data_IF_595910493193
#
_entry.id   IF_595910493193
#
_cell.length_a   1.000
_cell.length_b   1.000
_cell.length_c   1.000
_cell.angle_alpha   90.00
_cell.angle_beta   90.00
_cell.angle_gamma   90.00
#
_symmetry.space_group_name_H-M   'P 1'
#
loop_
_entity.id
_entity.type
_entity.pdbx_description
1 polymer ?
#
# COMPACT_ATOMS: atom_id res chain seq x y z
N UNK A 1 -7.73 9.80 18.48
CA UNK A 1 -7.44 9.48 16.62
C UNK A 1 -8.08 7.71 17.50
N UNK A 2 -9.21 7.65 16.41
CA UNK A 2 -9.89 6.43 16.23
C UNK A 2 -10.20 5.53 14.74
N UNK A 3 -9.42 4.37 14.86
CA UNK A 3 -9.59 3.72 13.47
C UNK A 3 -10.66 3.13 13.43
N UNK A 4 -11.21 2.72 12.19
CA UNK A 4 -12.38 1.88 12.05
C UNK A 4 -11.74 0.43 11.48
N UNK A 5 -12.36 -0.62 11.81
CA UNK A 5 -12.17 -1.92 11.33
C UNK A 5 -12.57 -1.74 9.74
N UNK A 6 -11.92 -2.71 8.47
CA UNK A 6 -12.28 -3.06 6.94
C UNK A 6 -13.55 -3.76 7.20
N UNK A 7 -14.53 -3.21 6.52
CA UNK A 7 -15.42 -4.32 6.05
C UNK A 7 -15.71 -3.58 5.15
N UNK A 8 -17.10 -3.85 4.20
CA UNK A 8 -17.36 -3.85 2.79
C UNK A 8 -18.20 -2.80 2.58
N UNK A 9 -18.87 -2.21 3.08
CA UNK A 9 -18.92 -0.35 3.03
C UNK A 9 -17.81 0.44 3.53
N UNK A 10 -16.70 -0.34 4.00
CA UNK A 10 -15.31 1.09 3.88
C UNK A 10 -15.45 1.52 2.59
N UNK A 11 -15.18 0.41 1.69
CA UNK A 11 -15.25 0.64 0.57
C UNK A 11 -15.48 1.90 -0.23
N UNK A 12 -16.68 2.58 0.38
CA UNK A 12 -17.19 4.07 0.18
C UNK A 12 -16.79 5.15 0.50
N UNK A 13 -16.04 4.80 1.70
CA UNK A 13 -15.38 5.97 2.08
C UNK A 13 -13.81 6.05 1.55
N UNK A 14 -13.10 4.67 1.57
CA UNK A 14 -11.68 4.51 0.76
C UNK A 14 -11.38 5.06 -0.49
N UNK A 15 -12.55 4.74 -1.25
CA UNK A 15 -12.98 4.83 -2.91
C UNK A 15 -11.84 6.23 -3.66
N UNK A 16 -12.29 7.43 -2.72
CA UNK A 16 -12.07 8.54 -3.39
C UNK A 16 -10.04 8.91 -3.00
N UNK A 17 -9.65 8.26 -2.23
CA UNK A 17 -8.12 7.71 -1.72
C UNK A 17 -7.16 7.12 -2.72
N UNK A 18 -8.40 5.78 -2.99
CA UNK A 18 -7.77 4.78 -3.61
C UNK A 18 -7.34 5.12 -5.16
N UNK A 19 -8.64 6.04 -5.60
CA UNK A 19 -8.22 6.32 -6.96
C UNK A 19 -7.36 7.91 -7.13
N UNK A 20 -6.79 8.07 -5.88
CA UNK A 20 -5.83 9.47 -5.51
C UNK A 20 -4.53 8.84 -5.88
N UNK A 21 -4.21 7.79 -5.80
CA UNK A 21 -2.95 7.07 -5.98
C UNK A 21 -2.87 6.20 -6.91
N UNK A 22 -1.55 6.08 -7.49
CA UNK A 22 -1.23 5.48 -8.97
C UNK A 22 -0.03 4.24 -8.41
N UNK A 23 -0.25 3.57 -6.99
CA UNK A 23 1.03 2.35 -6.35
C UNK A 23 0.11 0.96 -7.34
N UNK A 24 1.32 0.31 -7.81
CA UNK A 24 1.20 -0.90 -8.25
C UNK A 24 1.02 -2.03 -7.48
N UNK A 25 1.35 -1.91 -6.69
CA UNK A 25 1.14 -2.78 -5.55
C UNK A 25 -0.15 -3.69 -5.05
N UNK A 26 -0.67 -4.54 -4.97
CA UNK A 26 -1.71 -5.97 -4.92
C UNK A 26 -2.39 -4.68 -3.48
N UNK A 27 -1.13 -4.63 -2.84
CA UNK A 27 -1.97 -4.05 -1.14
C UNK A 27 -2.90 -2.76 -1.31
N UNK A 28 -2.55 -2.16 -2.31
CA UNK A 28 -3.63 -0.54 -2.87
C UNK A 28 -4.41 -0.86 -3.64
N UNK A 29 -4.66 -2.01 -3.25
CA UNK A 29 -6.73 -2.73 -3.58
C UNK A 29 -7.65 -2.87 -2.94
N UNK A 30 -8.87 -1.99 -2.75
CA UNK A 30 -9.65 -2.44 -1.53
C UNK A 30 -9.88 -4.14 -1.60
N UNK A 31 -10.06 -4.60 -2.58
CA UNK A 31 -10.37 -5.97 -2.41
C UNK A 31 -9.45 -6.89 -1.89
N UNK A 32 -8.20 -6.82 -2.05
CA UNK A 32 -7.01 -7.49 -1.43
C UNK A 32 -6.85 -6.97 -0.27
N UNK A 33 -7.55 -5.85 0.93
CA UNK A 33 -6.93 -5.17 1.94
C UNK A 33 -8.75 -6.36 2.31
N UNK A 34 -10.06 -5.95 1.99
CA UNK A 34 -10.82 -6.13 2.45
C UNK A 34 -10.71 -8.05 2.50
N UNK A 35 -10.33 -9.29 1.43
CA UNK A 35 -9.68 -10.32 1.97
C UNK A 35 -9.13 -10.70 2.90
N UNK A 36 -7.77 -10.16 2.99
CA UNK A 36 -7.01 -10.05 4.23
C UNK A 36 -7.23 -9.47 5.61
N UNK A 37 -8.42 -8.61 5.44
CA UNK A 37 -8.76 -7.98 7.00
C UNK A 37 -8.66 -8.78 8.47
N UNK A 38 -9.12 -9.68 8.36
CA UNK A 38 -9.31 -10.77 9.55
C UNK A 38 -8.01 -11.16 9.71
N UNK A 39 -6.99 -11.57 8.74
CA UNK A 39 -5.34 -12.27 9.24
C UNK A 39 -5.02 -11.08 10.09
N UNK A 40 -4.75 -9.85 9.12
CA UNK A 40 -4.02 -8.50 9.67
C UNK A 40 -4.51 -7.97 10.28
N UNK A 41 -5.58 -7.85 11.11
CA UNK A 41 -6.66 -7.11 11.72
C UNK A 41 -6.67 -5.64 11.40
N UNK A 42 -6.70 -5.51 9.91
CA UNK A 42 -6.98 -4.11 8.57
C UNK A 42 -7.69 -3.08 9.52
N UNK A 43 -7.13 -1.95 9.56
CA UNK A 43 -8.09 -0.57 9.80
C UNK A 43 -7.93 0.36 9.44
N UNK A 44 -8.73 1.59 9.35
CA UNK A 44 -7.99 2.52 8.56
C UNK A 44 -8.51 4.25 9.60
N UNK A 45 -8.07 4.81 9.02
CA UNK A 45 -8.04 5.94 9.21
C UNK A 45 -8.55 7.02 8.45
N UNK A 46 -9.32 8.21 8.43
CA UNK A 46 -9.02 9.37 7.50
C UNK A 46 -9.14 10.65 7.63
N UNK A 47 -7.92 10.81 7.74
CA UNK A 47 -8.09 13.05 7.45
C UNK A 47 -8.05 13.27 6.33
N UNK A 48 -8.82 14.95 6.06
CA UNK A 48 -9.23 15.35 4.79
C UNK A 48 -8.55 14.72 3.85
N UNK A 49 -7.33 15.24 3.95
CA UNK A 49 -6.70 15.15 2.53
C UNK A 49 -5.74 13.53 2.18
N UNK A 50 -5.88 12.56 3.25
CA UNK A 50 -5.09 11.12 3.19
C UNK A 50 -6.24 10.19 3.53
N UNK A 51 -5.66 8.85 3.71
CA UNK A 51 -6.17 7.66 4.75
C UNK A 51 -4.79 6.67 4.82
N UNK A 52 -4.83 6.31 5.75
CA UNK A 52 -4.08 5.84 6.30
C UNK A 52 -4.49 4.48 6.80
N UNK A 53 -3.85 3.19 6.49
CA UNK A 53 -4.22 1.88 6.54
C UNK A 53 -3.28 1.27 7.73
N UNK A 54 -3.86 0.97 8.56
CA UNK A 54 -2.67 -0.48 9.28
C UNK A 54 -3.31 -1.55 9.50
N UNK A 55 -2.19 -2.89 9.67
CA UNK A 55 -2.25 -3.71 10.33
C UNK A 55 -1.43 -4.29 11.14
N UNK A 56 -2.07 -5.55 11.68
CA UNK A 56 -1.50 -6.47 12.78
C UNK A 56 -0.62 -7.73 12.20
N UNK A 57 0.22 -8.33 12.58
CA UNK A 57 0.88 -9.64 11.65
C UNK A 57 1.48 -10.17 13.14
N UNK A 58 1.49 -11.20 13.84
CA UNK A 58 2.58 -12.07 14.47
C UNK A 58 3.08 -10.67 15.73
N UNK A 59 1.56 -10.00 15.91
CA UNK A 59 2.41 -8.90 17.33
C UNK A 59 2.90 -7.87 16.62
N UNK A 60 3.38 -7.86 15.69
CA UNK A 60 4.01 -6.53 14.85
C UNK A 60 3.32 -5.54 14.20
N UNK A 61 3.07 -4.35 14.39
CA UNK A 61 2.31 -3.60 13.54
C UNK A 61 2.86 -2.32 12.50
N UNK A 62 1.97 -2.79 11.27
CA UNK A 62 2.65 -2.19 10.22
C UNK A 62 1.49 -1.54 9.68
N UNK A 63 1.72 -0.49 8.99
CA UNK A 63 1.19 0.21 8.00
C UNK A 63 1.90 0.17 6.06
N UNK A 64 0.50 0.49 5.19
CA UNK A 64 1.24 0.51 3.98
C UNK A 64 1.33 1.85 3.58
N UNK A 65 1.87 2.60 2.54
CA UNK A 65 2.13 3.88 2.72
C UNK A 65 0.51 4.41 2.15
N UNK A 66 0.44 5.49 2.90
CA UNK A 66 -0.50 6.47 2.75
C UNK A 66 -1.18 6.74 1.80
N UNK A 67 -2.68 6.42 1.36
CA UNK A 67 -3.34 6.97 0.55
C UNK A 67 -3.77 8.25 0.22
N UNK A 68 -2.68 9.37 -0.82
CA UNK A 68 -3.09 10.39 -0.19
C UNK A 68 -2.24 10.54 -1.84
N UNK A 69 -2.69 12.24 -2.27
CA UNK A 69 -2.24 12.70 -3.73
C UNK A 69 -0.69 13.12 -3.36
N UNK A 70 0.14 12.95 -4.49
CA UNK A 70 2.11 13.51 -4.66
C UNK A 70 1.94 14.89 -3.65
N UNK A 71 1.01 15.66 -3.39
CA UNK A 71 1.71 16.95 -2.75
C UNK A 71 1.20 17.29 -1.63
N UNK A 72 0.10 16.13 -1.15
CA UNK A 72 0.09 15.85 0.59
C UNK A 72 0.71 14.81 1.09
N UNK A 73 1.58 13.73 0.11
CA UNK A 73 2.14 12.64 0.85
C UNK A 73 2.65 13.11 1.80
N UNK A 74 3.70 13.93 2.26
CA UNK A 74 5.05 14.58 3.30
C UNK A 74 3.83 14.54 4.45
N UNK A 75 2.77 15.27 4.34
CA UNK A 75 1.91 15.19 5.55
C UNK A 75 1.61 14.20 6.07
N UNK A 76 1.14 13.16 5.27
CA UNK A 76 0.47 12.13 5.50
C UNK A 76 1.69 11.31 6.16
N UNK A 77 2.54 10.86 5.75
CA UNK A 77 4.26 10.81 6.12
C UNK A 77 3.96 11.12 7.58
N UNK A 78 4.49 12.05 7.59
CA UNK A 78 4.80 13.37 9.11
C UNK A 78 3.19 12.35 9.97
N UNK A 79 2.42 12.81 9.48
CA UNK A 79 1.10 12.06 10.21
C UNK A 79 1.40 10.38 11.16
N UNK A 80 1.84 9.63 9.84
CA UNK A 80 2.05 8.54 10.45
C UNK A 80 3.48 8.43 11.23
N UNK A 81 3.79 8.79 11.33
CA UNK A 81 5.67 8.82 11.98
C UNK A 81 4.91 9.26 13.70
N UNK A 82 4.07 10.30 13.58
CA UNK A 82 3.89 10.65 14.91
C UNK A 82 3.18 9.73 15.59
N UNK A 83 1.96 9.19 14.83
CA UNK A 83 1.05 8.21 15.32
C UNK A 83 1.90 6.91 15.69
N UNK A 84 2.88 6.22 15.28
CA UNK A 84 3.21 5.34 15.50
C UNK A 84 4.01 5.62 16.74
N UNK A 85 4.71 6.84 16.88
CA UNK A 85 5.45 7.75 17.75
C UNK A 85 4.51 7.37 19.02
N UNK A 86 3.37 7.95 19.26
CA UNK A 86 2.65 8.67 20.18
C UNK A 86 1.95 7.01 21.13
N UNK A 87 1.71 5.70 19.73
CA UNK A 87 1.79 4.60 20.49
C UNK A 87 2.70 3.60 20.73
N UNK A 88 3.92 4.19 21.19
CA UNK A 88 5.16 3.89 21.77
C UNK A 88 5.50 2.48 20.52
N UNK A 89 4.97 2.51 19.10
CA UNK A 89 5.26 1.53 18.29
C UNK A 89 6.31 1.72 17.73
N UNK A 90 7.17 0.91 16.69
CA UNK A 90 8.10 1.27 16.37
C UNK A 90 6.96 1.42 14.87
N UNK A 91 7.99 2.36 13.84
CA UNK A 91 6.83 2.50 12.58
C UNK A 91 7.33 1.65 11.45
N UNK A 92 6.53 1.11 11.02
CA UNK A 92 7.27 -0.38 9.69
C UNK A 92 6.25 0.01 8.63
N UNK A 93 6.38 0.26 7.72
CA UNK A 93 6.27 0.34 6.32
C UNK A 93 6.23 -0.53 5.46
N UNK A 94 5.40 -1.17 5.04
CA UNK A 94 5.15 -2.53 3.76
C UNK A 94 4.84 -1.63 2.42
N UNK A 95 5.40 -2.68 1.68
CA UNK A 95 5.16 -2.48 -0.15
C UNK A 95 5.19 -0.72 -0.46
N UNK A 96 6.84 -0.22 0.01
CA UNK A 96 7.36 0.81 -0.11
C UNK A 96 7.02 0.76 -1.43
N UNK A 97 7.18 1.85 -2.55
CA UNK A 97 7.38 2.09 -3.37
C UNK A 97 8.81 3.03 -3.23
N UNK A 98 9.35 2.73 -5.20
CA UNK A 98 10.62 2.99 -5.19
C UNK A 98 10.91 5.00 -4.63
N UNK A 99 9.78 5.64 -5.12
CA UNK A 99 9.53 6.81 -5.10
C UNK A 99 9.62 7.56 -4.01
N UNK A 100 8.68 6.74 -2.96
CA UNK A 100 8.25 7.20 -1.92
C UNK A 100 9.78 7.06 -1.03
N UNK A 101 10.61 5.85 -1.46
CA UNK A 101 11.88 5.58 -0.80
C UNK A 101 12.88 6.17 -1.13
N UNK A 102 12.95 7.01 -2.21
CA UNK A 102 13.63 8.64 -2.73
C UNK A 102 13.41 9.75 -1.51
N UNK A 103 11.89 9.70 -0.96
CA UNK A 103 12.00 10.94 -0.66
C UNK A 103 11.88 10.82 1.30
N UNK A 104 11.89 9.75 1.19
CA UNK A 104 11.91 9.34 3.15
C UNK A 104 13.89 9.48 3.25
N UNK A 105 14.41 8.96 2.17
CA UNK A 105 15.79 9.17 2.22
C UNK A 105 16.48 10.74 2.27
N UNK A 106 15.65 11.50 1.54
CA UNK A 106 15.34 13.11 1.80
C UNK A 106 15.54 13.32 2.71
N UNK A 107 14.10 12.70 3.12
CA UNK A 107 13.41 13.93 4.29
C UNK A 107 13.90 13.55 5.72
N UNK A 108 14.40 12.52 5.96
CA UNK A 108 14.41 11.63 6.84
C UNK A 108 15.70 11.08 7.26
N UNK A 109 16.59 12.09 6.57
CA UNK A 109 17.88 10.99 6.33
C UNK A 109 18.53 10.29 7.54
N UNK A 110 19.30 9.13 7.42
CA UNK A 110 19.17 7.78 8.54
C UNK A 110 18.28 7.84 9.44
N UNK A 111 16.72 8.20 9.41
CA UNK A 111 15.84 7.13 10.58
C UNK A 111 15.33 6.34 9.99
N UNK A 112 15.03 5.42 8.49
CA UNK A 112 15.09 4.42 8.27
C UNK A 112 15.61 3.45 7.81
N UNK A 113 15.52 2.29 8.10
CA UNK A 113 16.23 1.05 7.38
C UNK A 113 15.07 0.40 6.15
N UNK A 114 15.96 0.05 5.16
CA UNK A 114 15.53 -0.35 4.15
C UNK A 114 15.83 -1.75 3.32
N UNK A 115 14.60 -2.57 3.50
CA UNK A 115 14.61 -3.97 3.33
C UNK A 115 13.88 -4.34 2.18
N UNK A 116 14.78 -4.96 1.18
CA UNK A 116 14.19 -5.24 -0.18
C UNK A 116 13.72 -6.83 -0.10
N UNK A 117 12.56 -6.85 -0.12
CA UNK A 117 11.98 -8.46 0.26
C UNK A 117 11.69 -8.61 -1.57
N UNK A 118 12.57 -9.70 -1.88
CA UNK A 118 11.99 -9.89 -3.73
C UNK A 118 10.84 -10.93 -3.14
N UNK A 119 10.71 -11.84 -2.58
CA UNK A 119 9.77 -13.02 -2.66
C UNK A 119 8.23 -12.38 -2.41
N UNK A 120 8.30 -10.84 -2.14
CA UNK A 120 6.86 -10.20 -1.78
C UNK A 120 6.55 -9.21 -2.67
N UNK A 121 7.67 -9.34 -4.09
CA UNK A 121 7.40 -8.46 -5.02
C UNK A 121 6.05 -9.25 -6.31
N UNK A 122 5.24 -7.92 -6.86
CA UNK A 122 4.19 -8.25 -7.81
C UNK A 122 4.76 -8.59 -8.89
N UNK A 123 4.48 -8.99 -9.83
CA UNK A 123 4.05 -9.24 -10.88
C UNK A 123 3.85 -8.26 -11.71
N UNK A 124 3.68 -7.07 -12.56
CA UNK A 124 2.82 -6.27 -13.01
C UNK A 124 2.61 -6.38 -14.55
N UNK A 125 1.88 -6.27 -15.16
CA UNK A 125 1.64 -6.75 -16.54
C UNK A 125 0.45 -5.77 -17.35
N UNK A 126 1.12 -5.60 -18.21
CA UNK A 126 0.19 -4.36 -19.23
C UNK A 126 -0.69 -4.93 -18.97
N UNK A 127 -1.82 -4.30 -19.38
CA UNK A 127 -3.25 -5.02 -19.78
C UNK A 127 -3.48 -5.12 -21.13
N UNK A 128 -3.24 -4.42 -22.04
CA UNK A 128 -2.97 -4.82 -23.63
C UNK A 128 -2.28 -6.16 -24.10
N UNK A 129 -1.12 -5.94 -23.46
CA UNK A 129 -0.24 -7.21 -23.61
C UNK A 129 -0.74 -8.66 -22.86
N UNK A 130 -1.82 -8.58 -22.22
CA UNK A 130 -2.57 -9.63 -21.81
C UNK A 130 -3.82 -9.62 -22.31
N UNK A 131 -4.31 -8.84 -22.60
CA UNK A 131 -5.71 -8.81 -23.19
C UNK A 131 -5.38 -9.17 -25.38
N UNK A 132 -4.51 -9.12 -25.68
CA UNK A 132 -3.85 -9.48 -26.63
C UNK A 132 -3.17 -10.46 -27.22
N UNK A 133 -2.56 -10.91 -25.94
CA UNK A 133 -1.26 -11.83 -25.94
C UNK A 133 -0.35 -12.17 -27.22
N UNK A 134 -0.22 -10.47 -27.98
CA UNK A 134 0.95 -10.39 -29.02
C UNK A 134 2.36 -10.64 -28.49
N UNK A 135 2.94 -10.92 -29.49
CA UNK A 135 4.62 -11.05 -29.46
C UNK A 135 5.34 -12.53 -28.67
N UNK A 136 6.30 -12.80 -28.85
CA UNK A 136 6.84 -13.77 -28.43
C UNK A 136 6.98 -14.45 -27.01
N UNK A 137 7.09 -13.09 -26.52
CA UNK A 137 7.24 -13.02 -24.60
C UNK A 137 5.92 -13.91 -24.38
N UNK A 138 4.68 -13.91 -25.40
CA UNK A 138 3.41 -14.12 -24.57
C UNK A 138 3.33 -15.40 -25.31
N UNK A 139 4.27 -15.97 -26.07
CA UNK A 139 3.92 -17.56 -27.22
C UNK A 139 3.42 -19.11 -26.12
N UNK A 140 4.46 -18.57 -25.36
CA UNK A 140 4.15 -20.21 -23.78
C UNK A 140 2.42 -19.52 -23.37
N UNK A 141 1.96 -18.69 -23.26
CA UNK A 141 0.62 -18.34 -22.07
C UNK A 141 -0.34 -18.65 -23.79
N UNK A 142 -0.50 -18.33 -24.99
CA UNK A 142 -1.09 -18.49 -26.21
C UNK A 142 -1.40 -20.02 -26.00
N UNK A 143 0.09 -20.60 -25.70
CA UNK A 143 -0.22 -22.10 -26.26
C UNK A 143 -0.78 -22.86 -24.84
N UNK A 144 -0.98 -22.37 -23.75
CA UNK A 144 -2.16 -22.84 -22.75
C UNK A 144 -3.85 -22.80 -23.10
N UNK A 145 -3.65 -21.72 -24.21
CA UNK A 145 -5.29 -21.25 -24.28
C UNK A 145 -5.86 -21.81 -25.50
N UNK A 146 -5.16 -23.02 -26.21
CA UNK A 146 -5.01 -23.49 -27.42
C UNK A 146 -5.43 -25.21 -26.72
#
# INVERSE_FOLDING_TARGET
MIFKEIDIDSYKELRPFFNSVDYEACEYCFTTLYMWRDMYKTSYYIEDDFAIIVGEYEGDRFSVLPLAKKDKIHKAIAFMINYFKNEDHRIYLRAVTKEVVELLQKDYPGRFEYIEERDYFDYVYDAESLRTLKGRKNQKKRNHLN
#
